data_IF_396887635766
#
_entry.id   IF_396887635766
#
_cell.length_a   1.000
_cell.length_b   1.000
_cell.length_c   1.000
_cell.angle_alpha   90.00
_cell.angle_beta   90.00
_cell.angle_gamma   90.00
#
_symmetry.space_group_name_H-M   'P 1'
#
loop_
_entity.id
_entity.type
_entity.pdbx_description
1 polymer ?
#
# COMPACT_ATOMS: atom_id res chain seq x y z
N UNK A 1 -11.11 0.77 -9.09
CA UNK A 1 -9.70 0.04 -9.61
C UNK A 1 -9.71 -1.42 -9.27
N UNK A 2 -10.24 -2.03 -8.20
CA UNK A 2 -10.77 -3.45 -8.08
C UNK A 2 -12.12 -3.98 -8.51
N UNK A 3 -13.04 -2.84 -8.59
CA UNK A 3 -14.27 -3.14 -9.78
C UNK A 3 -14.18 -3.63 -11.29
N UNK A 4 -12.96 -2.62 -11.85
CA UNK A 4 -13.05 -2.84 -13.12
C UNK A 4 -11.93 -3.82 -13.34
N UNK A 5 -10.87 -3.70 -12.88
CA UNK A 5 -9.68 -4.89 -12.77
C UNK A 5 -10.59 -6.29 -13.05
N UNK A 6 -11.41 -6.80 -11.79
CA UNK A 6 -12.05 -7.74 -11.44
C UNK A 6 -13.43 -8.03 -12.40
N UNK A 7 -13.64 -7.29 -13.25
CA UNK A 7 -14.76 -7.30 -14.05
C UNK A 7 -14.48 -8.14 -15.73
N UNK A 8 -13.24 -8.79 -15.23
CA UNK A 8 -12.13 -8.87 -16.65
C UNK A 8 -12.41 -10.16 -16.27
N UNK A 9 -11.82 -11.22 -17.74
CA UNK A 9 -11.96 -13.31 -17.44
C UNK A 9 -10.38 -13.05 -16.51
N UNK A 10 -9.68 -12.60 -17.31
CA UNK A 10 -7.87 -12.52 -16.46
C UNK A 10 -8.03 -12.34 -14.87
N UNK A 11 -8.73 -11.07 -14.46
CA UNK A 11 -9.15 -10.43 -13.36
C UNK A 11 -10.16 -11.11 -12.65
N UNK A 12 -11.02 -12.46 -12.57
CA UNK A 12 -11.71 -12.93 -11.83
C UNK A 12 -11.38 -13.48 -10.48
N UNK A 13 -9.93 -13.52 -9.86
CA UNK A 13 -8.99 -13.31 -8.77
C UNK A 13 -9.44 -12.39 -7.92
N UNK A 14 -9.89 -11.07 -8.22
CA UNK A 14 -9.70 -9.92 -7.75
C UNK A 14 -10.87 -10.30 -7.18
N UNK A 15 -11.57 -10.45 -5.83
CA UNK A 15 -12.85 -10.01 -5.58
C UNK A 15 -12.94 -8.64 -4.77
N UNK A 16 -14.06 -7.82 -4.91
CA UNK A 16 -13.75 -6.45 -3.87
C UNK A 16 -14.21 -6.97 -2.43
N UNK A 17 -14.76 -7.75 -1.82
CA UNK A 17 -15.43 -7.88 -0.73
C UNK A 17 -13.88 -8.62 -0.29
N UNK A 18 -13.00 -9.16 -0.67
CA UNK A 18 -11.76 -9.56 -0.21
C UNK A 18 -10.90 -7.91 0.71
N UNK A 19 -11.07 -6.60 0.02
CA UNK A 19 -10.44 -5.66 0.50
C UNK A 19 -11.37 -5.29 1.72
N UNK A 20 -12.23 -5.79 2.20
CA UNK A 20 -12.81 -5.20 3.45
C UNK A 20 -12.87 -5.89 4.50
N UNK A 21 -12.99 -5.50 5.72
CA UNK A 21 -13.10 -6.14 7.13
C UNK A 21 -14.23 -7.17 7.31
N UNK A 22 -14.29 -8.15 7.82
CA UNK A 22 -15.71 -8.89 8.61
C UNK A 22 -16.64 -8.24 8.56
N UNK A 23 -16.19 -6.89 9.20
CA UNK A 23 -17.75 -6.22 9.40
C UNK A 23 -17.76 -5.27 8.13
N UNK A 24 -17.53 -5.54 7.16
CA UNK A 24 -18.06 -4.40 5.66
C UNK A 24 -17.46 -3.29 5.43
N UNK A 25 -16.54 -2.95 6.66
CA UNK A 25 -15.67 -1.81 6.81
C UNK A 25 -14.57 -1.54 6.08
N UNK A 26 -14.28 -0.37 5.26
CA UNK A 26 -12.92 0.23 4.56
C UNK A 26 -12.17 0.70 4.97
N UNK A 27 -11.14 -0.36 6.17
CA UNK A 27 -9.99 0.33 6.94
C UNK A 27 -8.57 0.53 6.74
N UNK A 28 -7.86 1.44 6.75
CA UNK A 28 -5.89 1.11 6.79
C UNK A 28 -5.56 1.03 7.39
N UNK A 29 -6.02 1.25 9.01
CA UNK A 29 -5.29 0.61 9.90
C UNK A 29 -4.68 -0.50 10.24
N UNK A 30 -4.76 -1.60 11.54
CA UNK A 30 -4.14 -2.72 11.53
C UNK A 30 -5.12 -3.25 11.42
N UNK A 31 -7.35 -3.21 11.80
CA UNK A 31 -7.95 -3.98 11.67
C UNK A 31 -8.52 -3.60 10.01
N UNK A 32 -7.80 -3.46 9.24
CA UNK A 32 -8.02 -3.07 7.74
C UNK A 32 -7.65 -4.88 7.40
N UNK A 33 -8.86 -5.23 6.00
CA UNK A 33 -8.29 -6.19 5.59
C UNK A 33 -6.36 -6.78 5.13
N UNK A 34 -6.18 -8.32 5.09
CA UNK A 34 -4.92 -8.78 5.26
C UNK A 34 -4.53 -8.38 3.45
N UNK A 35 -5.40 -8.42 2.44
CA UNK A 35 -5.43 -8.42 1.22
C UNK A 35 -5.23 -6.93 0.67
N UNK A 36 -5.62 -6.10 1.97
CA UNK A 36 -5.64 -4.50 1.08
C UNK A 36 -4.65 -4.51 1.79
N UNK A 37 -3.56 -4.48 2.89
CA UNK A 37 -2.81 -4.00 3.76
C UNK A 37 -1.07 -4.25 3.21
N UNK A 38 -1.75 -5.87 2.25
CA UNK A 38 -0.28 -6.03 1.52
C UNK A 38 -0.35 -6.05 -0.56
N UNK A 39 -1.74 -5.40 -0.37
CA UNK A 39 -1.46 -4.88 -1.87
C UNK A 39 -0.39 -4.13 -2.36
N UNK A 40 -0.67 -4.13 -3.58
CA UNK A 40 0.83 -3.34 -4.07
C UNK A 40 0.52 -1.93 -4.33
N UNK A 41 -0.93 -0.89 -4.15
CA UNK A 41 -1.29 0.44 -3.96
C UNK A 41 -0.76 0.33 -2.26
N UNK A 42 -1.30 0.04 -1.50
CA UNK A 42 -0.77 0.61 -0.48
C UNK A 42 0.84 0.32 0.31
N UNK A 43 1.31 -0.84 -0.71
CA UNK A 43 2.89 -0.37 -0.36
C UNK A 43 3.27 0.42 -0.86
N UNK A 44 2.46 0.60 -2.37
CA UNK A 44 3.63 2.41 -2.92
C UNK A 44 3.11 3.07 -2.42
N UNK A 45 1.62 3.58 -1.31
CA UNK A 45 1.12 4.61 -0.98
C UNK A 45 2.17 5.16 0.51
N UNK A 46 2.64 3.81 0.53
CA UNK A 46 2.98 4.14 2.47
C UNK A 46 4.45 3.85 2.35
N UNK A 47 5.40 3.78 1.37
CA UNK A 47 7.01 3.27 1.75
C UNK A 47 7.08 4.52 2.35
N UNK A 48 7.59 4.14 3.64
CA UNK A 48 8.49 4.72 4.13
C UNK A 48 7.50 5.77 5.41
N UNK A 49 6.28 5.55 5.27
CA UNK A 49 5.59 6.43 5.38
C UNK A 49 5.39 6.50 7.38
N UNK A 50 4.92 5.42 7.28
CA UNK A 50 5.37 4.64 9.00
C UNK A 50 6.23 6.18 10.03
N UNK A 51 7.21 6.64 9.44
CA UNK A 51 8.30 7.17 10.14
C UNK A 51 8.02 8.71 10.11
N UNK A 52 7.23 9.15 9.34
CA UNK A 52 6.58 10.93 9.15
C UNK A 52 5.73 10.66 10.31
N UNK A 53 6.05 12.27 10.67
CA UNK A 53 5.40 12.79 11.33
C UNK A 53 4.43 14.15 10.85
N UNK A 54 2.91 13.60 10.10
CA UNK A 54 2.72 14.87 9.71
C UNK A 54 1.42 15.21 10.41
N UNK A 55 1.48 14.95 11.94
CA UNK A 55 0.46 15.92 12.98
C UNK A 55 1.24 15.91 14.13
N UNK A 56 1.09 17.26 14.61
CA UNK A 56 1.87 17.56 16.13
C UNK A 56 1.10 16.33 17.60
N UNK A 57 -0.08 16.14 17.34
CA UNK A 57 -0.64 15.23 18.33
C UNK A 57 -0.92 14.04 17.97
N UNK A 58 -0.49 13.67 17.09
CA UNK A 58 -0.68 12.00 16.51
C UNK A 58 0.45 11.47 16.28
N UNK A 59 0.28 9.80 16.35
CA UNK A 59 1.70 9.07 16.28
C UNK A 59 1.99 9.08 14.68
N UNK A 60 3.79 8.71 14.71
CA UNK A 60 4.10 9.02 12.67
C UNK A 60 3.19 7.74 12.36
N UNK A 61 3.33 7.90 10.78
CA UNK A 61 2.09 7.35 9.92
C UNK A 61 0.90 7.40 10.28
N UNK A 62 0.36 8.58 10.66
CA UNK A 62 -1.28 9.24 10.62
C UNK A 62 -1.49 10.03 9.06
N UNK A 63 -3.08 8.65 8.63
CA UNK A 63 -2.75 9.62 7.15
C UNK A 63 -4.01 10.48 7.76
N UNK A 64 -3.88 11.82 7.30
CA UNK A 64 -5.14 12.64 7.59
C UNK A 64 -5.88 13.04 6.97
N UNK A 65 -5.96 12.27 5.49
CA UNK A 65 -7.38 11.99 5.01
C UNK A 65 -8.05 10.94 5.05
N UNK A 66 -7.49 9.75 5.80
CA UNK A 66 -8.58 8.77 6.16
C UNK A 66 -8.65 8.80 7.66
N UNK A 67 -7.96 9.78 8.57
CA UNK A 67 -8.12 9.83 9.69
C UNK A 67 -7.57 8.81 11.09
N UNK A 68 -6.71 8.25 10.24
CA UNK A 68 -6.46 6.93 10.71
C UNK A 68 -5.14 6.77 10.81
N UNK A 69 -4.06 5.89 11.65
CA UNK A 69 -3.05 5.71 11.41
C UNK A 69 -2.79 4.38 10.74
N UNK A 70 -1.55 3.96 9.88
CA UNK A 70 -1.48 3.12 8.96
C UNK A 70 -1.25 2.18 9.75
N UNK A 71 -1.97 0.76 9.49
CA UNK A 71 -1.98 -1.18 10.03
C UNK A 71 0.09 -1.04 9.63
N UNK A 72 -0.04 -1.09 8.58
CA UNK A 72 1.78 -1.88 8.24
C UNK A 72 2.46 -0.65 8.17
N UNK A 73 3.69 -0.33 8.67
CA UNK A 73 4.48 0.89 9.25
C UNK A 73 6.00 -0.10 8.64
N UNK A 74 6.41 -0.86 8.64
CA UNK A 74 7.89 -0.98 8.17
C UNK A 74 7.56 -2.32 7.12
N UNK A 75 7.53 -2.06 5.91
CA UNK A 75 7.58 -2.98 4.83
C UNK A 75 8.73 -2.65 3.92
N UNK A 76 9.33 -3.66 2.82
CA UNK A 76 9.90 -2.91 2.27
C UNK A 76 9.37 -3.48 0.76
N UNK A 77 9.55 -2.93 -0.52
CA UNK A 77 9.23 -2.73 -1.51
C UNK A 77 10.64 -3.77 -2.42
N UNK A 78 10.06 -5.01 -2.33
CA UNK A 78 11.14 -6.44 -3.20
C UNK A 78 11.41 -5.64 -4.77
N UNK A 79 10.58 -5.80 -5.45
CA UNK A 79 10.34 -5.15 -6.92
C UNK A 79 10.46 -3.98 -7.70
N UNK A 80 10.20 -2.85 -6.45
CA UNK A 80 10.03 -1.23 -6.71
C UNK A 80 11.12 -0.82 -5.95
N UNK A 81 12.31 0.27 -6.66
CA UNK A 81 12.21 1.34 -5.92
C UNK A 81 11.74 2.75 -6.15
N UNK A 82 12.10 3.22 -4.88
CA UNK A 82 11.66 4.67 -4.93
C UNK A 82 12.48 5.67 -5.86
N UNK A 83 11.99 6.40 -6.63
CA UNK A 83 12.64 7.14 -7.87
C UNK A 83 13.06 8.24 -7.43
N UNK A 84 11.85 9.13 -7.11
CA UNK A 84 11.26 10.63 -6.84
C UNK A 84 10.30 10.23 -6.05
N UNK A 85 10.06 11.33 -4.42
CA UNK A 85 9.04 11.65 -4.30
C UNK A 85 9.14 13.13 -3.37
N UNK A 86 7.32 13.78 -4.57
CA UNK A 86 7.66 14.82 -4.06
C UNK A 86 7.84 15.98 -2.96
N UNK A 87 8.39 17.08 -2.14
CA UNK A 87 8.69 17.80 -1.08
C UNK A 87 7.66 17.35 -0.30
N UNK A 88 5.70 18.00 -0.58
CA UNK A 88 4.61 17.20 0.27
C UNK A 88 3.93 16.44 0.05
N UNK A 89 4.77 15.04 -0.69
CA UNK A 89 4.45 13.67 -0.56
C UNK A 89 2.83 13.58 -1.24
N UNK A 90 2.82 14.41 -1.85
CA UNK A 90 1.75 14.29 -2.62
C UNK A 90 1.69 13.61 -4.26
N UNK A 91 2.90 13.65 -4.46
CA UNK A 91 3.55 12.18 -5.81
C UNK A 91 4.40 11.67 -5.74
N UNK A 92 4.72 10.43 -5.93
CA UNK A 92 5.54 9.71 -5.64
C UNK A 92 5.79 8.58 -7.15
N UNK A 93 6.94 8.86 -7.27
CA UNK A 93 7.75 7.87 -8.64
C UNK A 93 7.97 6.99 -8.23
N UNK A 94 7.59 5.57 -8.38
CA UNK A 94 8.71 4.13 -8.49
C UNK A 94 9.13 4.03 -9.68
N UNK A 95 10.56 3.30 -9.95
CA UNK A 95 11.08 2.54 -10.47
C UNK A 95 10.85 0.90 -10.36
N UNK A 96 10.30 0.22 -11.53
CA UNK A 96 10.39 -0.91 -11.40
C UNK A 96 11.63 -1.43 -11.32
N UNK A 97 12.27 -2.54 -10.62
CA UNK A 97 13.89 -2.85 -10.53
C UNK A 97 13.88 -4.34 -11.94
N UNK A 98 14.95 -4.37 -11.90
CA UNK A 98 15.42 -5.24 -12.97
C UNK A 98 15.29 -6.78 -12.73
N UNK A 99 15.00 -8.10 -13.60
CA UNK A 99 15.12 -9.32 -12.52
C UNK A 99 16.42 -9.79 -12.41
N UNK A 100 16.34 -10.37 -11.05
CA UNK A 100 17.47 -10.62 -10.21
C UNK A 100 18.78 -11.02 -11.22
N UNK A 101 19.93 -10.87 -11.15
CA UNK A 101 20.96 -10.83 -11.80
C UNK A 101 21.45 -12.35 -11.85
N UNK A 102 20.82 -13.19 -10.59
CA UNK A 102 21.25 -14.65 -11.00
C UNK A 102 20.19 -15.41 -10.68
N UNK A 103 18.86 -14.60 -11.41
CA UNK A 103 17.91 -15.32 -11.65
C UNK A 103 17.00 -16.34 -10.58
N UNK A 104 17.47 -15.28 -8.75
CA UNK A 104 16.67 -15.46 -7.62
C UNK A 104 14.99 -15.41 -7.43
N UNK A 105 14.40 -15.70 -7.25
CA UNK A 105 12.84 -15.49 -6.66
C UNK A 105 13.11 -14.00 -5.82
N UNK A 106 12.53 -13.66 -5.75
CA UNK A 106 12.48 -11.91 -4.84
C UNK A 106 11.00 -11.71 -4.30
N UNK A 107 10.58 -12.76 -3.74
CA UNK A 107 8.93 -13.04 -3.24
C UNK A 107 9.77 -13.57 -1.89
#
# INVERSE_FOLDING_TARGET
MVRIGGSTDTGRHIKEHDYYTPSGEFRVDREGSPVLLNCLMYKMCYYRFGQVYTEAKHPPGYDRVRNAEIGNKDFELDVLEEAYTTEHWLVRIYKVKDLDNRGLSRT
#
